data_IF_926907640839
#
_entry.id   IF_926907640839
#
_cell.length_a   1.000
_cell.length_b   1.000
_cell.length_c   1.000
_cell.angle_alpha   90.00
_cell.angle_beta   90.00
_cell.angle_gamma   90.00
#
_symmetry.space_group_name_H-M   'P 1'
#
loop_
_entity.id
_entity.type
_entity.pdbx_description
1 polymer ?
#
# COMPACT_ATOMS: atom_id res chain seq x y z
N UNK A 1 18.20 7.21 17.52
CA UNK A 1 18.24 6.80 16.49
C UNK A 1 19.76 6.88 15.78
N UNK A 2 20.57 6.26 15.19
CA UNK A 2 21.91 6.83 14.38
C UNK A 2 21.26 6.45 13.17
N UNK A 3 22.40 7.12 12.26
CA UNK A 3 22.14 7.62 11.27
C UNK A 3 22.03 6.64 10.27
N UNK A 4 22.28 5.18 10.32
CA UNK A 4 22.02 4.41 9.54
C UNK A 4 20.07 3.71 9.51
N UNK A 5 19.92 3.73 11.49
CA UNK A 5 18.64 3.68 11.95
C UNK A 5 17.74 5.08 11.03
N UNK A 6 18.23 5.88 10.89
CA UNK A 6 17.20 6.80 10.20
C UNK A 6 17.27 6.70 9.05
N UNK A 7 18.07 6.30 7.99
CA UNK A 7 18.02 5.71 6.93
C UNK A 7 17.50 4.47 6.42
N UNK A 8 17.75 3.50 7.30
CA UNK A 8 17.15 2.35 6.65
C UNK A 8 15.36 2.36 7.46
N UNK A 9 14.52 3.27 8.21
CA UNK A 9 13.44 3.90 8.26
C UNK A 9 12.72 4.68 7.15
N UNK A 10 13.59 5.58 6.76
CA UNK A 10 13.02 6.40 5.61
C UNK A 10 12.80 5.50 4.34
N UNK A 11 13.93 4.81 4.05
CA UNK A 11 13.79 3.71 2.96
C UNK A 11 12.39 2.79 3.02
N UNK A 12 12.01 2.14 4.18
CA UNK A 12 11.08 1.63 4.50
C UNK A 12 9.62 2.02 4.33
N UNK A 13 9.89 3.49 4.66
CA UNK A 13 8.71 4.38 4.39
C UNK A 13 8.13 4.71 3.18
N UNK A 14 9.20 4.62 2.04
CA UNK A 14 9.46 4.74 0.88
C UNK A 14 9.29 3.95 0.40
N UNK A 15 9.78 2.86 0.66
CA UNK A 15 8.88 1.60 -0.31
C UNK A 15 7.37 1.86 0.10
N UNK A 16 7.09 1.27 1.59
CA UNK A 16 5.44 1.33 1.90
C UNK A 16 4.55 2.15 0.73
N UNK A 17 4.95 3.17 0.62
CA UNK A 17 4.20 4.39 0.25
C UNK A 17 4.67 3.60 -1.11
N UNK A 18 5.41 4.04 -2.31
CA UNK A 18 5.47 3.42 -3.59
C UNK A 18 4.69 2.23 -4.07
N UNK A 19 4.55 0.91 -2.93
CA UNK A 19 3.99 0.21 -2.90
C UNK A 19 2.48 0.46 -2.90
N UNK A 20 1.87 0.88 -1.98
CA UNK A 20 0.58 1.35 -1.77
C UNK A 20 0.06 2.51 -3.17
N UNK A 21 1.02 2.91 -3.91
CA UNK A 21 0.49 3.70 -4.78
C UNK A 21 0.67 2.75 -6.24
N UNK A 22 1.26 1.99 -5.99
CA UNK A 22 1.43 1.31 -7.34
C UNK A 22 0.39 0.17 -7.20
N UNK A 23 -0.71 0.00 -6.01
CA UNK A 23 -1.88 -0.77 -5.94
C UNK A 23 -2.95 -0.37 -6.53
N UNK A 24 -2.67 1.11 -6.03
CA UNK A 24 -4.17 2.27 -6.07
C UNK A 24 -4.39 2.52 -7.27
N UNK A 25 -3.15 2.27 -8.11
CA UNK A 25 -3.03 2.46 -9.77
C UNK A 25 -3.75 1.63 -10.51
N UNK A 26 -2.95 0.54 -9.97
CA UNK A 26 -3.90 -0.85 -10.78
C UNK A 26 -5.55 -1.27 -10.37
N UNK A 27 -5.94 -1.09 -9.20
CA UNK A 27 -7.30 -0.50 -8.74
C UNK A 27 -7.57 0.05 -9.72
N UNK A 28 -7.42 1.39 -9.66
CA UNK A 28 -7.98 2.61 -10.64
C UNK A 28 -8.23 2.11 -11.90
N UNK A 29 -7.11 1.40 -12.60
CA UNK A 29 -7.37 0.88 -14.16
C UNK A 29 -8.46 -0.09 -14.10
N UNK A 30 -8.34 -0.58 -13.34
CA UNK A 30 -9.82 -1.74 -13.30
C UNK A 30 -10.68 -1.61 -13.20
N UNK A 31 -11.01 -0.85 -11.84
CA UNK A 31 -12.40 -0.56 -11.59
C UNK A 31 -12.73 0.75 -11.59
N UNK A 32 -12.30 1.38 -12.56
CA UNK A 32 -12.51 2.86 -12.96
C UNK A 32 -14.07 3.16 -12.86
N UNK A 33 -14.75 2.40 -12.73
CA UNK A 33 -16.22 3.01 -13.27
C UNK A 33 -17.41 2.64 -11.78
N UNK A 34 -15.85 2.82 -10.85
CA UNK A 34 -16.63 2.40 -9.16
C UNK A 34 -16.53 3.76 -8.01
N UNK A 35 -16.91 4.60 -8.81
CA UNK A 35 -16.03 5.77 -7.53
C UNK A 35 -15.68 5.53 -6.09
N UNK A 36 -17.24 5.01 -5.72
CA UNK A 36 -17.33 4.94 -4.04
C UNK A 36 -16.03 3.64 -3.20
N UNK A 37 -16.37 2.49 -4.40
CA UNK A 37 -15.17 1.34 -4.22
C UNK A 37 -13.81 2.35 -4.32
N UNK A 38 -13.62 3.05 -5.19
CA UNK A 38 -12.17 3.39 -5.49
C UNK A 38 -11.71 4.90 -4.37
N UNK A 39 -12.59 5.52 -3.49
CA UNK A 39 -12.47 6.22 -2.71
C UNK A 39 -12.54 5.30 -1.40
N UNK A 40 -13.03 4.44 -1.43
CA UNK A 40 -12.94 3.48 -0.36
C UNK A 40 -11.64 3.18 0.02
N UNK A 41 -11.05 2.23 -1.08
CA UNK A 41 -9.51 2.17 -1.31
C UNK A 41 -8.76 2.75 -0.83
N UNK A 42 -8.61 4.25 -1.44
CA UNK A 42 -8.15 5.26 -1.48
C UNK A 42 -7.75 5.53 0.07
N UNK A 43 -8.85 5.64 1.16
CA UNK A 43 -8.89 5.83 1.86
C UNK A 43 -8.31 5.23 2.98
N UNK A 44 -8.74 3.68 2.94
CA UNK A 44 -8.24 2.58 3.83
C UNK A 44 -6.93 1.97 3.50
N UNK A 45 -6.01 1.88 2.42
CA UNK A 45 -4.98 1.97 1.94
C UNK A 45 -3.97 3.05 2.46
N UNK A 46 -4.34 4.07 2.77
CA UNK A 46 -3.63 5.52 3.04
C UNK A 46 -3.99 5.41 4.40
N UNK A 47 -4.53 5.17 5.21
CA UNK A 47 -4.75 4.79 6.82
C UNK A 47 -3.42 3.60 7.38
N UNK A 48 -3.49 2.94 6.47
CA UNK A 48 -2.83 1.48 6.81
C UNK A 48 -1.27 0.99 6.38
N UNK A 49 -1.04 2.46 5.61
CA UNK A 49 1.08 2.37 5.59
C UNK A 49 1.71 2.15 6.99
N UNK A 50 1.09 2.87 7.70
CA UNK A 50 2.10 2.47 8.89
C UNK A 50 2.26 0.89 9.43
N UNK A 51 1.58 0.14 9.14
CA UNK A 51 1.45 -1.32 9.11
C UNK A 51 2.45 -2.03 8.40
N UNK A 52 2.72 -1.81 7.24
CA UNK A 52 3.48 -2.10 5.68
C UNK A 52 4.79 -1.33 6.23
N UNK A 53 4.95 -0.54 6.46
CA UNK A 53 6.50 0.39 7.46
C UNK A 53 6.64 -0.51 8.27
N UNK A 54 5.76 -1.49 9.25
CA UNK A 54 6.57 -2.15 10.10
C UNK A 54 6.49 -3.85 9.93
N UNK A 55 5.82 -4.00 8.81
CA UNK A 55 6.18 -5.51 8.47
C UNK A 55 5.99 -5.20 6.78
N UNK A 56 7.55 -4.83 6.12
CA UNK A 56 7.44 -4.69 4.68
C UNK A 56 7.37 -6.11 4.10
N UNK A 57 7.36 -6.97 4.78
CA UNK A 57 7.68 -8.81 4.41
C UNK A 57 6.08 -9.32 3.87
N UNK A 58 4.69 -8.30 3.74
CA UNK A 58 3.51 -8.07 3.98
C UNK A 58 3.29 -7.67 2.16
N UNK A 59 4.43 -6.43 1.83
CA UNK A 59 4.35 -6.32 0.89
C UNK A 59 5.31 -7.36 -0.51
N UNK A 60 6.21 -8.23 0.25
CA UNK A 60 6.90 -9.21 -0.37
C UNK A 60 5.61 -10.36 -1.11
N UNK A 61 4.60 -9.71 -0.16
CA UNK A 61 3.14 -11.33 -0.14
C UNK A 61 2.22 -10.41 -0.99
N UNK A 62 2.19 -9.72 -1.55
CA UNK A 62 1.11 -8.72 -2.39
C UNK A 62 0.00 -8.59 -1.19
N UNK A 63 -0.21 -8.49 -0.25
CA UNK A 63 -0.79 -8.36 0.33
C UNK A 63 -2.19 -7.43 0.27
N UNK A 64 -1.92 -6.15 -0.44
CA UNK A 64 -3.04 -5.42 -0.65
C UNK A 64 -3.43 -5.51 -1.83
N UNK A 65 -2.76 -6.03 -3.01
CA UNK A 65 -3.28 -6.62 -4.30
C UNK A 65 -4.52 -7.48 -3.96
N UNK A 66 -3.94 -8.63 -3.19
CA UNK A 66 -5.18 -9.91 -2.73
C UNK A 66 -6.34 -9.25 -1.94
N UNK A 67 -5.86 -8.18 -1.34
CA UNK A 67 -7.27 -7.87 -0.60
C UNK A 67 -8.28 -6.57 -1.66
N UNK A 68 -7.40 -6.01 -2.54
CA UNK A 68 -8.02 -5.23 -3.83
C UNK A 68 -9.11 -5.99 -4.50
N UNK A 69 -8.79 -7.61 -4.55
CA UNK A 69 -9.19 -8.39 -5.91
C UNK A 69 -10.45 -8.90 -5.56
N UNK A 70 -11.25 -8.94 -5.82
CA UNK A 70 -12.59 -9.82 -5.72
C UNK A 70 -12.90 -11.22 -5.48
N UNK A 71 -13.22 -11.65 -4.15
CA UNK A 71 -13.44 -12.78 -4.22
C UNK A 71 -14.52 -13.58 -5.07
N UNK A 72 -13.70 -14.56 -6.08
CA UNK A 72 -14.90 -15.53 -7.22
C UNK A 72 -15.12 -16.87 -6.36
#
# INVERSE_FOLDING_TARGET
>A
MSDKEIRDYIDTVKEARDYISRVLEKVRKRDKDEPEFLQTVEEVLGSIGPVFEKHPEYMEQNLLERFCEPER
#
